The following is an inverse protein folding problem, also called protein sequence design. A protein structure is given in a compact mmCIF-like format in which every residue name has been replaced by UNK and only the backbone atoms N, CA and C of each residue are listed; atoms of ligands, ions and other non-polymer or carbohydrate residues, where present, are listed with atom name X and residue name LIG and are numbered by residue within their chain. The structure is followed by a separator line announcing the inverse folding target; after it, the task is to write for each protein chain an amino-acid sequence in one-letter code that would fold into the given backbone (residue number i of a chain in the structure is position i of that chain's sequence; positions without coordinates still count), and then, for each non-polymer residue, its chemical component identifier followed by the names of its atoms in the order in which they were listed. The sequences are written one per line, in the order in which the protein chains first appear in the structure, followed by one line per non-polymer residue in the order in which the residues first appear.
data_IF_101330723678
#
_entry.id   IF_101330723678
#
_cell.length_a   1.000
_cell.length_b   1.000
_cell.length_c   1.000
_cell.angle_alpha   90.00
_cell.angle_beta   90.00
_cell.angle_gamma   90.00
#
_symmetry.space_group_name_H-M   'P 1'
#
loop_
_entity.id
_entity.type
_entity.pdbx_description
1 polymer ?
#
# COMPACT_ATOMS: atom_id res chain seq x y z
N UNK A 1 11.84 13.92 -1.76
CA UNK A 1 10.72 14.06 -1.72
C UNK A 1 10.08 13.91 -3.18
N UNK A 2 10.76 15.10 -4.02
CA UNK A 2 10.17 15.23 -5.43
C UNK A 2 10.62 14.00 -5.87
N UNK A 3 11.72 13.33 -6.09
CA UNK A 3 12.49 12.10 -7.22
C UNK A 3 11.88 11.08 -7.04
N UNK A 4 11.24 10.65 -5.67
CA UNK A 4 10.64 9.19 -4.90
C UNK A 4 9.37 9.83 -6.33
N UNK A 5 8.58 10.57 -6.05
CA UNK A 5 7.43 10.89 -6.63
C UNK A 5 7.16 10.31 -8.45
N UNK A 6 8.44 11.43 -8.87
CA UNK A 6 8.34 11.52 -10.18
C UNK A 6 9.21 10.34 -10.86
N UNK A 7 10.20 9.84 -10.49
CA UNK A 7 11.08 8.90 -10.75
C UNK A 7 10.02 7.31 -10.25
N UNK A 8 10.05 6.90 -9.13
CA UNK A 8 9.82 5.18 -8.23
C UNK A 8 8.08 5.51 -8.57
N UNK A 9 7.34 6.34 -8.38
CA UNK A 9 6.21 5.65 -7.62
C UNK A 9 5.32 5.94 -9.51
N UNK A 10 5.91 7.03 -10.00
CA UNK A 10 5.23 7.03 -11.78
C UNK A 10 5.61 5.90 -12.46
N UNK A 11 7.02 5.72 -12.49
CA UNK A 11 7.40 4.16 -13.06
C UNK A 11 7.17 2.76 -12.62
N UNK A 12 6.79 2.58 -11.20
CA UNK A 12 6.08 1.41 -10.83
C UNK A 12 4.77 1.59 -11.00
N UNK A 13 3.68 2.31 -11.45
CA UNK A 13 2.04 2.71 -11.66
C UNK A 13 2.31 1.77 -13.58
N UNK A 14 3.42 2.67 -13.82
CA UNK A 14 3.01 2.54 -15.20
C UNK A 14 3.46 0.46 -15.64
N UNK A 15 4.38 0.03 -14.79
CA UNK A 15 5.03 -1.32 -14.49
C UNK A 15 3.85 -2.02 -14.50
N UNK A 16 2.98 -1.85 -12.62
CA UNK A 16 2.07 -2.69 -12.68
C UNK A 16 1.25 -2.91 -13.46
N UNK A 17 0.63 -1.91 -14.51
CA UNK A 17 -0.34 -2.10 -15.71
C UNK A 17 0.45 -3.15 -16.53
N UNK A 18 1.79 -2.95 -17.36
CA UNK A 18 1.98 -3.41 -18.00
C UNK A 18 2.36 -4.85 -18.16
N UNK A 19 3.11 -5.18 -16.62
CA UNK A 19 3.74 -6.33 -16.46
C UNK A 19 2.71 -7.24 -15.89
N UNK A 20 1.02 -6.99 -15.02
CA UNK A 20 0.53 -7.48 -14.46
C UNK A 20 1.67 -7.84 -13.17
N UNK A 21 2.01 -7.12 -12.16
CA UNK A 21 2.91 -7.25 -11.40
C UNK A 21 2.08 -7.71 -10.04
N UNK A 22 2.39 -8.89 -9.69
CA UNK A 22 1.80 -9.52 -8.54
C UNK A 22 1.65 -8.66 -7.56
N UNK A 23 0.59 -9.43 -6.65
CA UNK A 23 1.01 -8.74 -4.98
C UNK A 23 2.33 -8.85 -4.27
N UNK A 24 2.59 -8.07 -3.65
CA UNK A 24 3.45 -8.10 -2.31
C UNK A 24 3.49 -8.80 -1.54
N UNK A 25 2.67 -9.50 -1.06
CA UNK A 25 3.10 -11.51 -0.49
C UNK A 25 2.84 -12.01 -1.28
N UNK A 26 3.59 -13.10 -1.77
CA UNK A 26 3.44 -14.00 -2.48
C UNK A 26 3.88 -15.37 -1.50
N UNK A 27 2.64 -16.52 -1.71
CA UNK A 27 2.81 -17.55 -0.70
C UNK A 27 4.04 -18.25 -1.33
N UNK A 28 5.18 -18.98 -0.84
CA UNK A 28 6.38 -19.47 -1.63
C UNK A 28 6.41 -20.58 -0.90
N UNK A 29 6.64 -21.53 -1.75
CA UNK A 29 5.54 -23.60 -1.02
C UNK A 29 7.40 -24.31 -1.55
N UNK A 30 7.95 -23.50 -2.59
CA UNK A 30 9.41 -23.97 -3.08
C UNK A 30 10.78 -23.23 -2.64
N UNK A 31 11.82 -23.46 -2.76
CA UNK A 31 13.16 -22.26 -2.33
C UNK A 31 13.33 -21.62 -3.79
N UNK A 32 13.35 -22.37 -4.65
CA UNK A 32 13.28 -21.99 -6.04
C UNK A 32 12.49 -20.67 -5.96
N UNK A 33 11.52 -20.20 -5.77
CA UNK A 33 10.22 -19.73 -6.08
C UNK A 33 10.69 -18.12 -5.05
N UNK A 34 11.92 -18.37 -4.53
CA UNK A 34 12.13 -16.45 -3.47
C UNK A 34 12.92 -15.90 -4.46
N UNK A 35 13.44 -16.03 -5.48
CA UNK A 35 13.71 -15.22 -6.45
C UNK A 35 12.90 -14.60 -7.12
N UNK A 36 11.24 -15.00 -7.16
CA UNK A 36 10.24 -14.59 -7.46
C UNK A 36 10.02 -13.67 -6.45
N UNK A 37 10.40 -13.07 -5.65
CA UNK A 37 9.87 -12.44 -4.33
C UNK A 37 10.30 -10.84 -4.60
N UNK A 38 11.81 -11.21 -5.52
CA UNK A 38 12.78 -9.72 -5.42
C UNK A 38 12.33 -9.22 -7.02
N UNK A 39 11.49 -9.63 -7.31
CA UNK A 39 10.69 -8.54 -8.37
C UNK A 39 10.46 -6.85 -8.38
N UNK A 40 9.87 -6.37 -8.97
CA UNK A 40 9.51 -4.66 -9.08
C UNK A 40 8.67 -4.17 -7.90
N UNK A 41 8.11 -5.63 -7.76
CA UNK A 41 6.75 -5.32 -6.72
C UNK A 41 7.25 -4.75 -5.13
N UNK A 42 8.66 -5.54 -5.16
CA UNK A 42 8.68 -5.66 -3.88
C UNK A 42 9.51 -4.32 -3.43
N UNK A 43 10.48 -3.97 -4.47
CA UNK A 43 11.32 -2.62 -4.45
C UNK A 43 10.47 -1.37 -4.91
N UNK A 44 9.53 -1.15 -6.05
CA UNK A 44 8.84 -0.27 -6.43
C UNK A 44 7.54 0.20 -5.45
N UNK A 45 6.73 -0.67 -5.21
CA UNK A 45 4.92 -1.14 -4.82
C UNK A 45 4.88 -0.82 -3.53
N UNK A 46 5.78 -1.52 -2.65
CA UNK A 46 5.94 -1.59 -1.39
C UNK A 46 6.36 -0.24 -1.02
N UNK A 47 7.05 0.88 -1.17
CA UNK A 47 7.74 1.78 -0.79
C UNK A 47 6.45 2.89 -1.17
N UNK A 48 6.21 2.92 -2.16
CA UNK A 48 4.41 3.86 -2.41
C UNK A 48 3.62 3.43 -1.24
N UNK A 49 3.42 2.09 -1.26
CA UNK A 49 2.10 2.00 -0.25
C UNK A 49 2.57 2.44 1.32
N UNK A 50 3.71 1.98 1.77
CA UNK A 50 4.35 2.57 3.01
C UNK A 50 4.07 4.13 3.10
N UNK A 51 5.15 4.60 1.66
CA UNK A 51 4.62 6.74 1.85
C UNK A 51 3.30 6.69 1.88
N UNK A 52 2.16 5.85 1.64
CA UNK A 52 0.85 6.21 1.59
C UNK A 52 0.65 6.60 2.97
N UNK A 53 0.79 5.01 3.61
CA UNK A 53 0.37 4.72 4.47
C UNK A 53 0.92 5.87 5.89
N UNK A 54 2.23 6.23 5.47
CA UNK A 54 2.61 7.33 6.34
C UNK A 54 2.34 8.44 6.42
N UNK A 55 1.70 8.62 4.92
CA UNK A 55 0.21 9.95 4.96
C UNK A 55 -1.00 9.43 5.55
N UNK A 56 -1.51 8.34 5.59
CA UNK A 56 -2.78 8.50 6.21
C UNK A 56 -2.97 8.42 8.03
N UNK A 57 -1.97 8.26 8.00
CA UNK A 57 -1.49 8.07 10.00
C UNK A 57 -0.98 9.17 10.22
N UNK A 58 0.19 9.61 9.53
CA UNK A 58 1.17 11.52 9.93
C UNK A 58 2.47 10.73 10.17
N UNK A 59 3.44 11.47 10.07
CA UNK A 59 4.57 11.15 10.52
C UNK A 59 5.26 10.89 11.74
N UNK A 60 4.16 11.53 12.79
CA UNK A 60 4.85 11.27 13.85
C UNK A 60 4.19 9.56 14.25
N UNK A 61 3.14 9.36 14.47
CA UNK A 61 2.56 7.99 14.49
C UNK A 61 3.39 7.05 13.58
N UNK A 62 3.53 7.22 12.55
CA UNK A 62 4.01 6.31 11.79
C UNK A 62 6.07 6.40 12.48
N UNK A 63 6.46 7.38 12.42
CA UNK A 63 7.97 7.32 12.84
C UNK A 63 7.62 6.33 14.84
N UNK A 64 6.84 6.71 15.32
CA UNK A 64 6.61 6.06 16.93
C UNK A 64 6.46 4.93 16.75
N UNK A 65 4.92 4.29 15.79
CA UNK A 65 5.21 2.77 15.43
C UNK A 65 6.01 2.20 14.94
N UNK A 66 6.64 2.21 13.75
CA UNK A 66 8.20 2.26 13.24
C UNK A 66 9.11 1.51 15.10
N UNK A 67 8.97 2.37 15.67
CA UNK A 67 10.38 2.46 16.55
C UNK A 67 9.69 1.38 17.55
N UNK A 68 8.22 1.38 18.03
CA UNK A 68 7.28 0.15 18.73
C UNK A 68 7.72 -0.93 18.08
N UNK A 69 7.34 -1.69 16.69
CA UNK A 69 7.52 -2.54 15.78
C UNK A 69 8.83 -2.73 16.07
N UNK A 70 9.92 -2.11 16.08
CA UNK A 70 11.57 -2.52 16.01
C UNK A 70 11.74 -3.29 17.31
N UNK A 71 11.43 -2.43 18.47
CA UNK A 71 11.80 -2.94 19.85
C UNK A 71 11.16 -3.88 20.37
N UNK A 72 9.86 -4.03 20.01
CA UNK A 72 8.96 -5.25 20.12
C UNK A 72 9.79 -6.60 19.24
N UNK A 73 9.76 -6.58 17.82
CA UNK A 73 10.39 -7.73 16.85
C UNK A 73 11.90 -7.37 17.21
N UNK A 74 12.65 -7.00 17.90
CA UNK A 74 14.00 -7.44 18.21
C UNK A 74 14.70 -8.65 18.63
N UNK A 75 15.36 -9.17 17.83
CA UNK A 75 16.18 -10.60 18.06
C UNK A 75 14.86 -11.94 17.97
N UNK A 76 13.53 -11.58 17.17
CA UNK A 76 13.10 -12.32 16.58
C UNK A 76 12.11 -12.66 15.03
N UNK A 77 11.65 -13.19 14.94
CA UNK A 77 11.10 -13.15 13.51
C UNK A 77 9.45 -12.23 13.28
N UNK A 78 9.39 -11.78 11.95
CA UNK A 78 8.33 -10.81 12.10
C UNK A 78 7.92 -11.32 10.99
N UNK A 79 5.74 -10.29 10.68
CA UNK A 79 5.27 -10.76 9.33
C UNK A 79 4.55 -9.23 9.37
N UNK A 80 3.61 -9.57 8.17
CA UNK A 80 3.33 -8.00 8.05
C UNK A 80 2.42 -7.67 9.34
N UNK A 81 1.57 -8.47 9.78
CA UNK A 81 1.01 -8.25 10.88
C UNK A 81 1.50 -7.62 11.73
N UNK A 82 2.67 -7.83 12.53
CA UNK A 82 3.02 -7.49 13.45
C UNK A 82 4.11 -5.76 13.62
N UNK A 83 3.81 -5.72 12.09
CA UNK A 83 3.95 -4.59 11.89
C UNK A 83 2.70 -3.47 11.57
N UNK A 84 1.53 -3.79 11.10
CA UNK A 84 -0.05 -3.62 11.47
C UNK A 84 -0.19 -3.32 12.83
N UNK A 85 0.01 -4.22 13.88
CA UNK A 85 -0.22 -4.39 15.08
C UNK A 85 0.24 -3.08 15.97
N UNK A 86 1.50 -2.87 15.63
CA UNK A 86 2.54 -1.79 16.27
C UNK A 86 2.21 -0.15 15.94
N UNK A 87 1.90 0.02 14.33
CA UNK A 87 1.34 1.03 13.94
C UNK A 87 0.01 0.81 14.59
N UNK A 88 -1.02 0.13 14.38
CA UNK A 88 -2.14 0.65 15.15
C UNK A 88 -2.11 0.69 16.24
N UNK A 89 -1.87 0.12 17.29
CA UNK A 89 -1.46 0.38 18.56
C UNK A 89 -0.43 1.62 19.25
N UNK A 90 -0.40 2.54 18.20
CA UNK A 90 0.06 3.93 18.07
C UNK A 90 -1.03 4.72 18.04
N UNK A 91 -1.34 4.45 16.87
CA UNK A 91 -2.71 5.37 16.31
C UNK A 91 -3.95 5.58 17.13
N UNK A 92 -4.28 4.40 17.77
CA UNK A 92 -5.42 4.20 19.12
C UNK A 92 -4.79 5.11 19.92
N UNK A 93 -4.05 5.87 20.48
CA UNK A 93 -3.52 6.42 21.22
C UNK A 93 -3.24 7.94 20.95
N UNK A 94 -3.22 8.21 19.60
CA UNK A 94 -3.32 9.55 18.78
C UNK A 94 -4.35 10.27 18.23
N UNK A 95 -4.71 11.65 18.07
CA UNK A 95 -5.60 12.31 17.60
C UNK A 95 -5.93 12.06 16.41
N UNK A 96 -5.71 11.42 16.20
CA UNK A 96 -5.64 10.99 14.06
C UNK A 96 -6.87 10.30 13.90
N UNK A 97 -8.24 10.69 13.39
CA UNK A 97 -8.96 10.06 13.23
C UNK A 97 -8.88 8.93 12.28
N UNK A 98 -9.61 7.66 13.06
CA UNK A 98 -9.31 6.35 11.99
C UNK A 98 -10.32 5.47 13.07
N UNK A 99 -11.56 5.96 13.58
CA UNK A 99 -12.46 4.92 14.04
C UNK A 99 -13.24 4.31 12.72
N UNK A 100 -13.24 4.51 11.66
CA UNK A 100 -13.90 3.87 10.48
C UNK A 100 -13.09 2.84 9.83
N UNK A 101 -11.70 2.79 10.05
CA UNK A 101 -10.64 1.61 9.28
C UNK A 101 -10.39 0.66 10.48
N UNK A 102 -9.37 -0.24 10.36
CA UNK A 102 -8.48 -0.38 10.74
C UNK A 102 -7.04 -0.89 9.58
N UNK A 103 -5.68 -0.71 10.23
CA UNK A 103 -4.32 -0.71 9.45
C UNK A 103 -4.77 -1.83 8.58
N UNK A 104 -4.25 -2.88 9.70
CA UNK A 104 -4.27 -4.08 8.75
C UNK A 104 -5.75 -4.60 8.10
N UNK A 105 -6.36 -4.38 8.13
CA UNK A 105 -7.85 -4.34 7.41
C UNK A 105 -7.31 -3.48 5.39
N UNK A 106 -6.56 -1.82 6.13
CA UNK A 106 -6.56 -0.99 4.82
C UNK A 106 -5.60 -2.07 4.34
N UNK A 107 -4.37 -2.14 4.46
CA UNK A 107 -3.15 -2.76 4.52
C UNK A 107 -2.99 -3.82 3.89
N UNK A 108 -3.57 -4.70 4.04
CA UNK A 108 -4.12 -6.27 3.46
C UNK A 108 -4.55 -6.14 2.60
N UNK A 109 -5.48 -5.24 1.72
CA UNK A 109 -5.74 -4.93 0.69
C UNK A 109 -4.77 -4.76 -0.60
N UNK A 110 -4.11 -3.66 0.03
CA UNK A 110 -3.20 -3.33 -1.28
C UNK A 110 -1.42 -4.06 -1.35
N UNK A 111 -1.74 -4.94 0.01
CA UNK A 111 -0.26 -5.99 -0.07
C UNK A 111 -0.39 -7.48 -0.71
N UNK A 112 -2.01 -7.89 -0.79
CA UNK A 112 -2.68 -9.25 -1.38
C UNK A 112 -2.91 -8.96 -2.30
N UNK A 113 -3.85 -8.02 -2.98
CA UNK A 113 -4.09 -8.19 -4.38
C UNK A 113 -3.08 -7.33 -5.48
N UNK A 114 -3.15 -7.79 -6.62
CA UNK A 114 -2.74 -7.45 -7.43
C UNK A 114 -3.15 -5.83 -7.81
N UNK A 115 -2.27 -5.29 -8.64
CA UNK A 115 -2.66 -3.44 -9.50
C UNK A 115 -2.76 -2.85 -8.59
N UNK A 116 -3.42 -1.64 -8.91
CA UNK A 116 -3.92 -0.34 -8.52
C UNK A 116 -5.48 0.22 -8.41
N UNK A 117 -6.09 0.74 -7.47
CA UNK A 117 -7.41 1.26 -8.05
C UNK A 117 -7.48 2.46 -9.25
N UNK A 118 -8.11 2.88 -9.98
CA UNK A 118 -7.98 3.88 -9.96
C UNK A 118 -9.39 4.65 -9.83
N UNK A 119 -9.69 6.20 -8.96
CA UNK A 119 -10.94 6.60 -8.53
C UNK A 119 -11.27 7.50 -9.94
N UNK A 120 -12.49 7.70 -10.20
CA UNK A 120 -13.02 8.26 -10.57
C UNK A 120 -13.74 9.23 -9.58
N UNK A 121 -13.57 10.49 -10.46
CA UNK A 121 -14.44 11.87 -9.63
C UNK A 121 -15.56 12.37 -10.45
N UNK A 122 -16.73 12.26 -10.63
CA UNK A 122 -17.97 12.80 -11.01
C UNK A 122 -18.74 13.86 -9.95
N UNK A 123 -18.64 14.85 -10.50
CA UNK A 123 -19.31 16.34 -10.41
C UNK A 123 -20.99 15.94 -10.37
N UNK A 124 -21.88 15.91 -9.72
CA UNK A 124 -23.08 16.11 -10.25
C UNK A 124 -23.43 17.53 -9.72
N UNK A 125 -23.58 18.32 -10.76
CA UNK A 125 -23.91 19.77 -10.93
C UNK A 125 -25.21 20.49 -9.96
N UNK A 126 -26.17 19.10 -10.41
CA UNK A 126 -27.50 19.76 -10.14
C UNK A 126 -27.77 19.68 -8.05
N UNK A 127 -26.70 18.61 -7.65
CA UNK A 127 -27.17 18.71 -6.50
C UNK A 127 -25.82 19.18 -5.42
N UNK A 128 -25.05 19.88 -5.81
CA UNK A 128 -23.40 20.37 -5.63
C UNK A 128 -23.03 19.08 -4.62
N UNK A 129 -23.14 17.78 -5.13
CA UNK A 129 -22.77 16.69 -5.11
C UNK A 129 -21.56 15.92 -5.42
N UNK A 130 -20.14 15.18 -4.83
CA UNK A 130 -19.15 14.89 -5.75
C UNK A 130 -19.44 13.35 -5.65
N UNK A 131 -19.59 12.33 -6.56
CA UNK A 131 -19.55 11.39 -6.76
C UNK A 131 -17.82 10.60 -6.51
N UNK A 132 -17.49 9.72 -5.82
CA UNK A 132 -16.41 8.72 -6.03
C UNK A 132 -16.70 7.41 -6.11
N UNK A 133 -16.36 6.79 -7.39
CA UNK A 133 -16.11 5.52 -7.67
C UNK A 133 -14.80 4.87 -8.15
N UNK A 134 -14.47 3.66 -7.31
CA UNK A 134 -13.27 3.02 -7.58
C UNK A 134 -13.44 1.77 -8.39
N UNK A 135 -12.28 1.31 -9.53
CA UNK A 135 -12.17 -0.01 -10.38
C UNK A 135 -10.86 -0.62 -10.19
N UNK A 136 -11.09 -1.36 -10.28
CA UNK A 136 -9.20 -2.13 -11.12
C UNK A 136 -9.40 -1.63 -11.95
N UNK A 137 -7.96 -1.50 -12.58
CA UNK A 137 -7.25 -0.80 -13.27
C UNK A 137 -6.78 -1.48 -14.59
N UNK A 138 -7.61 -1.87 -15.33
CA UNK A 138 -7.37 -2.75 -16.61
C UNK A 138 -6.55 -2.33 -17.93
N UNK A 139 -5.12 -1.96 -18.33
CA UNK A 139 -4.91 -1.32 -19.44
C UNK A 139 -5.88 -2.51 -20.53
N UNK A 140 -6.93 -1.97 -21.53
CA UNK A 140 -7.28 -3.05 -22.59
C UNK A 140 -6.85 -2.47 -23.86
N UNK A 141 -5.48 -2.90 -24.15
CA UNK A 141 -5.23 -3.16 -25.30
C UNK A 141 -6.54 -3.00 -26.34
N UNK A 142 -6.30 -2.44 -26.94
CA UNK A 142 -7.39 -2.71 -28.30
C UNK A 142 -5.89 -3.01 -29.46
N UNK A 143 -6.31 -4.39 -29.34
CA UNK A 143 -5.72 -4.75 -30.59
C UNK A 143 -6.64 -4.36 -32.40
N UNK A 144 -5.96 -3.96 -33.04
CA UNK A 144 -5.92 -2.75 -34.26
C UNK A 144 -5.85 -4.52 -35.41
#
# INVERSE_FOLDING_TARGET
MEYFVVHDQRTILHKDIDMNVNSIILEVNRPEEIKSLFFDSSYGKAPAIVRMLQHIITDEVFRNGLIKYLHTQQFSLATSDDLWNALQAVLDKSDVPHNVYRLKEVMDTWIKQSDFPIVHVTPKKATNEIILTQEHFVCVCFEK
#
